data_IF_173079272582
#
_entry.id   IF_173079272582
#
_cell.length_a   1.000
_cell.length_b   1.000
_cell.length_c   1.000
_cell.angle_alpha   90.00
_cell.angle_beta   90.00
_cell.angle_gamma   90.00
#
_symmetry.space_group_name_H-M   'P 1'
#
loop_
_entity.id
_entity.type
_entity.pdbx_description
1 polymer ?
#
# COMPACT_ATOMS: atom_id res chain seq x y z
N UNK A 1 28.91 14.42 37.29
CA UNK A 1 28.40 14.92 36.86
C UNK A 1 27.64 15.72 37.40
N UNK A 2 28.07 17.22 37.50
CA UNK A 2 27.08 18.31 37.79
C UNK A 2 26.13 18.78 36.39
N UNK A 3 24.84 18.52 36.87
CA UNK A 3 23.67 18.97 35.60
C UNK A 3 22.51 19.87 36.24
N UNK A 4 22.08 20.12 35.18
CA UNK A 4 21.07 21.24 35.83
C UNK A 4 20.33 20.00 35.78
N UNK A 5 18.79 20.66 36.44
CA UNK A 5 17.36 19.94 36.40
C UNK A 5 16.38 19.79 35.20
N UNK A 6 17.10 20.96 34.08
CA UNK A 6 16.57 20.31 32.72
C UNK A 6 17.40 19.73 31.89
N UNK A 7 18.81 19.64 32.06
CA UNK A 7 19.71 18.71 31.46
C UNK A 7 19.21 17.54 32.51
N UNK A 8 19.01 17.03 33.18
CA UNK A 8 18.37 15.81 33.93
C UNK A 8 17.49 15.01 33.16
N UNK A 9 16.27 16.21 33.13
CA UNK A 9 15.08 15.82 32.63
C UNK A 9 15.29 15.34 31.02
N UNK A 10 16.30 15.93 30.11
CA UNK A 10 16.27 15.61 28.68
C UNK A 10 17.30 14.53 28.75
N UNK A 11 17.82 14.56 28.82
CA UNK A 11 18.78 13.16 29.45
C UNK A 11 18.55 11.69 29.69
N UNK A 12 17.05 12.02 30.55
CA UNK A 12 16.19 10.45 31.17
C UNK A 12 15.30 10.91 29.85
N UNK A 13 14.55 11.43 29.48
CA UNK A 13 13.19 11.47 28.73
C UNK A 13 13.54 11.83 27.33
N UNK A 14 14.77 12.44 26.66
CA UNK A 14 15.20 12.92 25.48
C UNK A 14 13.49 13.90 24.95
N UNK A 15 13.50 13.61 23.27
CA UNK A 15 12.61 14.67 23.35
C UNK A 15 11.36 15.04 23.63
N UNK A 16 10.86 14.12 24.78
CA UNK A 16 9.68 13.97 25.51
C UNK A 16 9.38 15.31 26.29
N UNK A 17 10.39 15.51 27.16
CA UNK A 17 11.04 16.47 27.75
C UNK A 17 10.33 18.00 26.72
N UNK A 18 11.05 18.12 25.57
CA UNK A 18 10.47 19.25 25.04
C UNK A 18 9.22 19.46 24.61
N UNK A 19 8.13 18.14 24.30
CA UNK A 19 6.69 18.25 24.44
C UNK A 19 6.06 18.47 25.76
N UNK A 20 6.34 18.11 26.50
CA UNK A 20 5.61 18.41 27.45
C UNK A 20 6.06 20.03 28.18
N UNK A 21 7.00 20.79 28.07
CA UNK A 21 7.22 22.52 27.66
C UNK A 21 6.45 22.85 26.79
N UNK A 22 6.24 22.21 25.78
CA UNK A 22 5.36 23.55 24.34
C UNK A 22 3.67 22.90 25.02
N UNK A 23 3.24 22.22 25.92
CA UNK A 23 1.72 22.02 26.41
C UNK A 23 1.89 22.98 27.64
N UNK A 24 2.96 23.58 28.38
CA UNK A 24 2.34 24.62 29.42
C UNK A 24 2.52 25.89 28.58
N UNK A 25 2.74 25.99 27.39
CA UNK A 25 2.57 27.44 26.18
C UNK A 25 0.88 28.04 26.34
N UNK A 26 1.32 29.12 27.45
CA UNK A 26 -0.45 29.52 27.40
C UNK A 26 -0.37 30.01 29.04
N UNK A 27 0.62 29.54 29.96
CA UNK A 27 0.10 29.66 31.59
C UNK A 27 1.38 30.83 31.74
N UNK A 28 0.71 31.72 32.90
CA UNK A 28 2.08 32.64 32.99
C UNK A 28 3.44 32.74 33.55
N UNK A 29 4.07 31.07 33.79
CA UNK A 29 4.88 30.86 34.03
C UNK A 29 5.55 31.25 32.74
N UNK A 30 5.45 31.19 31.76
CA UNK A 30 5.83 30.86 30.02
C UNK A 30 6.68 32.35 29.74
N UNK A 31 6.30 33.55 30.74
CA UNK A 31 6.54 34.80 30.53
C UNK A 31 8.31 35.37 30.34
N UNK A 32 8.68 34.87 31.84
CA UNK A 32 9.64 35.35 32.17
C UNK A 32 10.97 34.46 31.51
N UNK A 33 11.30 33.63 30.80
CA UNK A 33 12.31 33.21 29.82
C UNK A 33 12.48 33.29 28.46
N UNK A 34 12.97 33.99 27.98
CA UNK A 34 13.01 33.97 26.20
C UNK A 34 13.90 32.69 25.99
N UNK A 35 12.57 31.92 24.89
CA UNK A 35 13.31 30.08 24.65
C UNK A 35 14.14 30.76 23.51
N UNK A 36 15.57 30.15 23.59
CA UNK A 36 16.35 30.08 22.58
C UNK A 36 15.65 29.35 21.29
N UNK A 37 15.98 29.40 20.46
CA UNK A 37 14.68 28.96 19.18
C UNK A 37 15.75 27.12 19.23
N UNK A 38 15.05 26.26 19.49
CA UNK A 38 14.97 25.03 18.98
C UNK A 38 14.74 25.07 17.75
N UNK A 39 14.96 24.40 17.05
CA UNK A 39 15.16 24.42 15.70
C UNK A 39 13.67 23.62 14.92
N UNK A 40 12.96 24.58 13.99
CA UNK A 40 12.09 24.21 13.62
C UNK A 40 11.85 22.78 12.67
N UNK A 41 13.03 22.24 12.30
CA UNK A 41 13.53 20.82 11.90
C UNK A 41 13.21 20.10 12.95
N UNK A 42 12.96 19.71 13.83
CA UNK A 42 13.49 19.28 15.15
C UNK A 42 11.16 18.75 15.45
N UNK A 43 10.04 19.77 14.70
CA UNK A 43 8.89 19.09 14.71
C UNK A 43 8.45 18.88 13.61
N UNK A 44 9.45 18.44 12.25
CA UNK A 44 8.53 18.12 11.13
C UNK A 44 8.78 16.66 10.87
N UNK A 45 10.13 16.04 11.59
CA UNK A 45 9.84 14.32 12.02
C UNK A 45 9.10 13.72 13.32
N UNK A 46 8.58 14.89 13.84
CA UNK A 46 7.30 14.29 15.17
C UNK A 46 6.05 14.30 14.15
N UNK A 47 5.68 15.20 13.08
CA UNK A 47 4.84 15.16 12.30
C UNK A 47 4.62 13.66 11.14
N UNK A 48 5.79 13.36 10.97
CA UNK A 48 5.91 12.80 9.95
C UNK A 48 5.75 10.84 10.31
N UNK A 49 6.59 11.16 11.69
CA UNK A 49 6.32 9.66 12.73
C UNK A 49 4.57 9.71 13.07
N UNK A 50 4.11 10.57 13.00
CA UNK A 50 2.23 10.50 13.13
C UNK A 50 1.61 10.46 12.03
N UNK A 51 1.63 10.60 10.56
CA UNK A 51 1.70 9.93 9.73
C UNK A 51 1.61 8.67 9.37
N UNK A 52 2.96 8.26 9.73
CA UNK A 52 3.63 6.95 9.13
C UNK A 52 2.96 5.79 10.59
N UNK A 53 2.86 6.25 11.88
CA UNK A 53 1.33 5.21 12.19
C UNK A 53 0.13 4.75 12.40
N UNK A 54 -0.50 6.00 11.39
CA UNK A 54 -1.76 5.73 10.86
C UNK A 54 -1.14 4.27 9.45
N UNK A 55 -0.67 4.50 8.89
CA UNK A 55 -0.46 3.65 8.00
C UNK A 55 -0.12 1.99 7.95
N UNK A 56 0.31 1.96 9.68
CA UNK A 56 0.38 0.97 9.88
C UNK A 56 -0.58 0.02 10.86
N UNK A 57 -1.07 -1.13 10.59
CA UNK A 57 -1.93 -1.87 11.33
C UNK A 57 -1.63 -2.67 12.24
N UNK A 58 -0.39 -3.45 12.30
CA UNK A 58 0.27 -4.23 12.86
C UNK A 58 1.48 -3.23 13.97
N UNK A 59 1.64 -3.27 15.48
CA UNK A 59 2.68 -2.63 15.99
C UNK A 59 3.97 -3.14 15.99
N UNK A 60 4.16 -4.44 16.04
CA UNK A 60 5.61 -5.18 15.95
C UNK A 60 6.48 -4.59 14.58
N UNK A 61 5.67 -4.48 13.17
CA UNK A 61 6.15 -4.57 12.10
C UNK A 61 6.48 -2.95 12.13
N UNK A 62 5.75 -2.12 12.64
CA UNK A 62 6.02 -0.64 12.97
C UNK A 62 7.65 -0.53 13.93
N UNK A 63 7.96 -1.28 15.14
CA UNK A 63 8.64 -1.21 15.48
C UNK A 63 10.04 -1.62 14.78
N UNK A 64 9.79 -2.37 14.29
CA UNK A 64 11.26 -3.50 13.32
C UNK A 64 11.58 -1.73 12.19
N UNK A 65 10.28 -1.07 11.50
CA UNK A 65 11.11 -0.56 10.24
C UNK A 65 11.22 0.64 10.66
N UNK A 66 10.61 1.01 12.15
CA UNK A 66 11.17 2.48 12.79
C UNK A 66 12.88 2.03 13.35
N UNK A 67 12.85 0.75 13.84
CA UNK A 67 14.53 0.50 14.11
C UNK A 67 14.93 0.75 12.90
N UNK A 68 15.10 0.49 11.79
CA UNK A 68 15.73 0.36 10.80
C UNK A 68 16.03 1.72 9.96
N UNK A 69 14.90 2.35 10.06
CA UNK A 69 14.84 3.60 9.56
C UNK A 69 15.36 4.96 10.40
N UNK A 70 15.46 5.12 12.04
CA UNK A 70 15.84 5.97 12.64
C UNK A 70 17.23 5.61 13.10
N UNK A 71 17.39 4.50 13.66
CA UNK A 71 18.75 4.19 14.47
C UNK A 71 19.99 3.59 13.57
N UNK A 72 19.87 3.92 12.46
CA UNK A 72 21.09 3.91 11.44
C UNK A 72 21.57 5.17 11.09
N UNK A 73 22.97 5.23 11.04
CA UNK A 73 23.69 6.57 10.30
C UNK A 73 22.72 6.91 8.79
N UNK A 74 22.90 8.32 9.01
CA UNK A 74 22.14 8.83 7.83
C UNK A 74 23.10 9.42 6.84
N UNK A 75 22.99 9.61 5.47
CA UNK A 75 23.25 9.84 4.21
C UNK A 75 22.64 11.02 3.56
N UNK A 76 23.19 11.73 3.21
CA UNK A 76 22.39 12.95 2.25
C UNK A 76 22.69 12.76 0.73
N UNK A 77 21.86 12.32 -0.21
CA UNK A 77 22.01 11.77 -1.40
C UNK A 77 21.42 13.38 -2.22
N UNK A 78 21.70 13.91 -3.29
CA UNK A 78 21.51 14.91 -4.03
C UNK A 78 20.90 14.79 -5.31
N UNK A 79 19.73 15.36 -5.72
CA UNK A 79 19.25 15.24 -6.74
C UNK A 79 19.70 16.34 -7.63
N UNK A 80 19.76 15.92 -9.23
CA UNK A 80 19.65 17.06 -10.44
C UNK A 80 19.82 17.99 -10.12
N UNK A 81 18.24 18.65 -9.58
CA UNK A 81 17.44 19.33 -9.48
C UNK A 81 18.50 20.45 -8.02
N UNK A 82 19.50 19.51 -7.25
CA UNK A 82 19.94 20.26 -6.26
C UNK A 82 18.81 20.17 -4.85
N UNK A 83 17.84 19.25 -4.74
CA UNK A 83 17.60 18.74 -3.49
C UNK A 83 18.10 17.97 -2.23
N UNK A 84 18.02 17.93 -1.30
CA UNK A 84 18.69 16.91 -0.14
C UNK A 84 18.03 16.14 -0.43
N UNK A 85 17.94 14.85 -0.44
CA UNK A 85 17.33 13.63 0.43
C UNK A 85 18.12 12.82 1.33
N UNK A 86 16.86 12.75 2.55
CA UNK A 86 17.96 11.58 3.31
C UNK A 86 17.55 10.60 3.63
N UNK A 87 18.53 9.57 3.91
CA UNK A 87 18.65 8.01 3.39
C UNK A 87 19.10 7.44 4.30
N UNK A 88 18.79 6.50 5.30
CA UNK A 88 19.46 5.89 5.69
C UNK A 88 20.94 4.65 5.35
N UNK A 89 21.72 4.79 5.63
CA UNK A 89 23.36 4.17 5.41
C UNK A 89 22.63 2.97 4.50
N UNK A 90 22.97 2.72 3.69
CA UNK A 90 22.93 1.82 3.17
C UNK A 90 22.16 1.83 1.82
N UNK A 91 21.24 2.73 1.98
CA UNK A 91 20.17 2.73 0.93
C UNK A 91 20.81 2.72 -0.50
N UNK A 92 19.69 2.06 -1.35
CA UNK A 92 20.10 1.92 -3.00
C UNK A 92 19.45 3.16 -3.85
N UNK A 93 20.24 3.18 -5.12
CA UNK A 93 18.99 4.19 -5.90
C UNK A 93 17.72 3.85 -6.24
N UNK A 94 17.25 2.63 -5.68
CA UNK A 94 15.88 1.96 -5.85
C UNK A 94 15.33 2.92 -4.63
N UNK A 95 15.68 2.91 -3.44
CA UNK A 95 15.69 3.53 -2.10
C UNK A 95 14.99 5.10 -2.45
N UNK A 96 15.75 5.60 -2.77
CA UNK A 96 16.15 6.77 -3.39
C UNK A 96 15.10 7.41 -3.92
N UNK A 97 14.64 6.62 -5.27
CA UNK A 97 14.04 6.74 -6.16
C UNK A 97 12.18 7.14 -5.87
N UNK A 98 12.18 6.08 -4.49
CA UNK A 98 10.78 5.85 -3.95
C UNK A 98 10.95 6.99 -2.55
N UNK A 99 11.58 7.54 -2.88
CA UNK A 99 11.74 8.46 -1.35
C UNK A 99 11.29 9.89 -2.23
N UNK A 100 11.55 10.15 -3.19
CA UNK A 100 11.42 11.30 -3.94
C UNK A 100 9.40 11.06 -4.66
N UNK A 101 9.65 10.11 -5.49
CA UNK A 101 7.88 9.51 -5.60
C UNK A 101 7.93 8.23 -5.78
N UNK A 102 6.64 8.04 -5.43
CA UNK A 102 6.05 6.43 -5.80
C UNK A 102 6.06 5.90 -7.28
N UNK A 103 5.80 7.06 -8.31
CA UNK A 103 5.80 6.66 -9.40
C UNK A 103 7.25 6.53 -10.36
N UNK A 104 8.20 7.43 -9.58
CA UNK A 104 9.36 7.54 -9.96
C UNK A 104 10.45 6.13 -9.62
N UNK A 105 9.97 5.83 -8.50
CA UNK A 105 9.96 4.18 -7.84
C UNK A 105 10.03 3.30 -8.99
N UNK A 106 8.48 2.88 -9.37
CA UNK A 106 7.76 2.58 -9.87
C UNK A 106 8.01 2.00 -11.35
N UNK A 107 8.64 2.99 -12.28
CA UNK A 107 9.06 3.48 -13.19
C UNK A 107 10.87 2.97 -13.67
N UNK A 108 11.33 3.32 -12.64
CA UNK A 108 12.66 2.68 -11.96
C UNK A 108 13.51 2.35 -13.21
N UNK A 109 14.57 1.78 -14.13
CA UNK A 109 15.04 1.05 -14.97
C UNK A 109 16.70 1.10 -14.49
N UNK A 110 17.13 2.57 -14.28
CA UNK A 110 18.37 2.45 -13.92
C UNK A 110 18.38 3.54 -13.10
N UNK A 111 20.25 3.57 -12.87
CA UNK A 111 20.55 4.58 -11.85
C UNK A 111 22.16 5.27 -12.34
N UNK A 112 22.26 6.90 -12.44
CA UNK A 112 23.53 7.31 -12.80
C UNK A 112 23.78 8.58 -11.43
N UNK A 113 24.90 7.73 -10.67
CA UNK A 113 25.49 8.06 -9.40
C UNK A 113 26.78 8.91 -10.13
N UNK A 114 26.89 10.49 -9.83
CA UNK A 114 28.01 11.61 -10.12
C UNK A 114 28.55 11.32 -11.54
N UNK A 115 27.18 11.07 -12.54
CA UNK A 115 27.26 11.12 -14.09
C UNK A 115 27.92 9.72 -14.59
N UNK A 116 27.96 8.39 -14.10
CA UNK A 116 28.41 6.77 -14.62
C UNK A 116 27.22 6.31 -13.82
N UNK A 117 26.84 5.47 -15.04
CA UNK A 117 26.22 4.35 -14.75
C UNK A 117 26.53 3.28 -13.74
N UNK A 118 25.57 3.03 -12.70
CA UNK A 118 26.10 2.38 -11.80
C UNK A 118 24.58 1.22 -11.45
N UNK A 119 24.70 -0.16 -11.01
CA UNK A 119 23.64 -1.31 -11.04
C UNK A 119 22.83 -0.28 -9.64
N UNK A 120 21.66 -1.15 -9.69
CA UNK A 120 20.29 -0.63 -9.08
C UNK A 120 20.35 -0.87 -7.28
N UNK A 121 21.67 -1.79 -6.94
CA UNK A 121 22.31 -2.28 -5.81
C UNK A 121 22.99 -1.87 -5.37
N UNK A 122 23.72 -0.47 -6.04
CA UNK A 122 25.19 -0.02 -6.17
C UNK A 122 24.29 0.87 -3.88
N UNK A 123 24.86 0.82 -3.28
CA UNK A 123 24.97 1.85 -1.74
C UNK A 123 25.45 2.80 -1.80
N UNK A 124 24.53 3.96 -1.62
CA UNK A 124 24.63 5.35 -1.70
C UNK A 124 25.71 5.84 -0.94
N UNK A 125 26.02 6.82 -1.34
CA UNK A 125 27.02 7.31 -0.31
C UNK A 125 26.69 8.99 -0.14
N UNK A 126 26.91 9.50 1.10
CA UNK A 126 26.71 11.15 1.06
C UNK A 126 27.46 12.16 0.41
N UNK A 127 26.89 12.97 0.16
CA UNK A 127 27.34 13.58 -1.37
C UNK A 127 26.78 12.93 -3.02
N UNK A 128 26.33 11.89 -2.70
CA UNK A 128 26.07 11.26 -4.27
C UNK A 128 25.36 11.83 -4.86
N UNK A 129 25.43 12.77 -6.00
CA UNK A 129 24.32 13.62 -7.07
C UNK A 129 23.59 12.19 -7.68
N UNK A 130 22.46 11.71 -7.65
CA UNK A 130 21.83 10.65 -7.91
C UNK A 130 20.92 10.75 -8.98
N UNK A 131 21.12 10.37 -10.07
CA UNK A 131 19.98 10.74 -11.36
C UNK A 131 19.22 9.17 -11.41
N UNK A 132 17.52 9.17 -11.34
CA UNK A 132 16.94 7.72 -11.99
C UNK A 132 17.06 7.95 -13.28
N UNK A 133 17.29 6.77 -13.99
CA UNK A 133 16.74 6.49 -15.43
C UNK A 133 14.66 5.53 -15.23
N UNK A 134 14.02 6.79 -15.85
CA UNK A 134 12.64 6.61 -15.45
C UNK A 134 11.99 5.88 -17.23
N UNK A 135 11.13 4.85 -17.47
CA UNK A 135 10.29 4.20 -18.27
C UNK A 135 9.15 4.30 -17.86
N UNK A 136 8.05 4.51 -18.66
CA UNK A 136 6.31 4.77 -18.50
C UNK A 136 6.13 3.14 -18.20
N UNK A 137 6.30 2.52 -18.89
CA UNK A 137 5.72 1.16 -19.25
C UNK A 137 6.41 0.24 -17.86
N UNK A 138 7.85 0.43 -16.77
CA UNK A 138 8.12 -0.41 -16.13
C UNK A 138 7.36 -0.66 -15.06
N UNK A 139 7.70 -1.61 -14.35
CA UNK A 139 6.51 -2.09 -13.31
C UNK A 139 7.71 -2.00 -11.97
N UNK A 140 7.92 -2.48 -10.40
CA UNK A 140 8.55 -2.85 -9.79
C UNK A 140 8.90 -4.21 -10.14
N UNK A 141 10.58 -4.90 -9.73
CA UNK A 141 10.46 -6.61 -9.68
C UNK A 141 10.68 -7.10 -8.56
N UNK A 142 10.56 -7.88 -8.55
CA UNK A 142 10.55 -8.83 -7.45
C UNK A 142 12.16 -9.19 -6.88
N UNK A 143 12.83 -8.99 -7.79
CA UNK A 143 14.68 -9.13 -7.25
C UNK A 143 14.69 -7.61 -6.22
N UNK A 144 13.85 -6.18 -6.69
CA UNK A 144 14.65 -5.43 -5.97
C UNK A 144 14.32 -5.57 -4.06
N UNK A 145 13.47 -6.42 -3.98
CA UNK A 145 13.55 -6.56 -2.50
C UNK A 145 14.79 -7.34 -1.91
N UNK A 146 15.75 -7.82 -2.55
CA UNK A 146 16.57 -8.82 -1.93
C UNK A 146 18.27 -7.40 -1.58
N UNK A 147 17.72 -6.49 -2.48
CA UNK A 147 18.76 -5.46 -1.98
C UNK A 147 18.58 -3.95 -1.05
N UNK A 148 17.33 -3.77 -1.25
CA UNK A 148 16.22 -2.37 -1.00
C UNK A 148 15.90 -2.52 0.57
N UNK A 149 16.53 -0.84 1.00
CA UNK A 149 16.42 -1.21 2.36
C UNK A 149 15.52 -0.43 3.31
N UNK A 150 15.18 0.56 2.86
CA UNK A 150 13.65 1.07 3.77
C UNK A 150 12.46 0.77 3.74
N UNK A 151 12.01 0.85 4.38
CA UNK A 151 10.61 0.31 4.70
C UNK A 151 9.47 0.82 3.93
N UNK A 152 9.62 1.79 3.59
CA UNK A 152 8.68 2.74 2.31
C UNK A 152 8.36 1.86 1.31
N UNK A 153 10.44 1.83 0.67
CA UNK A 153 10.15 1.60 -0.87
C UNK A 153 10.01 -0.37 -0.83
N UNK A 154 10.12 -1.29 0.32
CA UNK A 154 9.74 -2.09 0.69
C UNK A 154 7.93 -2.44 0.09
N UNK A 155 6.92 -1.85 0.59
CA UNK A 155 6.06 -1.92 1.08
C UNK A 155 5.32 -1.48 0.08
N UNK A 156 5.73 -0.41 -0.64
CA UNK A 156 5.60 0.33 -2.31
C UNK A 156 5.84 -0.87 -3.13
N UNK A 157 7.10 -1.41 -3.00
CA UNK A 157 7.21 -2.54 -4.36
C UNK A 157 6.28 -3.60 -3.99
N UNK A 158 6.19 -4.26 -2.98
CA UNK A 158 5.13 -5.35 -2.54
C UNK A 158 3.65 -5.22 -2.98
N UNK A 159 3.51 -3.88 -2.79
CA UNK A 159 1.70 -3.33 -3.32
C UNK A 159 1.76 -3.47 -4.98
N UNK A 160 3.16 -2.70 -5.70
CA UNK A 160 2.70 -3.22 -7.14
C UNK A 160 2.88 -4.11 -7.36
N UNK A 161 3.88 -5.28 -6.68
CA UNK A 161 3.98 -6.62 -7.42
C UNK A 161 2.04 -7.55 -6.95
N UNK A 162 1.85 -7.12 -5.78
CA UNK A 162 0.34 -7.05 -5.94
C UNK A 162 -0.42 -7.46 -6.80
N UNK A 163 -0.95 -5.57 -7.67
CA UNK A 163 -1.64 -5.45 -8.47
C UNK A 163 -1.44 -5.74 -10.02
N UNK A 164 -0.07 -6.58 -9.95
CA UNK A 164 0.39 -7.07 -11.06
C UNK A 164 0.12 -8.29 -10.75
N UNK A 165 0.28 -9.17 -10.21
CA UNK A 165 -0.19 -10.48 -10.20
C UNK A 165 -1.95 -10.78 -10.24
N UNK A 166 -2.76 -10.11 -9.79
CA UNK A 166 -3.88 -9.72 -9.32
C UNK A 166 -4.58 -8.90 -11.06
N UNK A 167 -3.77 -8.59 -12.04
CA UNK A 167 -4.38 -8.14 -13.07
C UNK A 167 -4.13 -9.37 -14.31
N UNK A 168 -3.05 -9.92 -13.90
CA UNK A 168 -2.50 -11.57 -14.65
C UNK A 168 -3.51 -12.45 -13.91
N UNK A 169 -3.84 -12.79 -12.70
CA UNK A 169 -5.18 -13.22 -12.56
C UNK A 169 -6.83 -12.77 -12.44
N UNK A 170 -6.68 -12.08 -13.76
CA UNK A 170 -8.22 -12.10 -14.01
C UNK A 170 -8.82 -13.63 -14.43
N UNK A 171 -9.43 -14.49 -13.51
CA UNK A 171 -10.04 -15.75 -13.48
C UNK A 171 -11.40 -15.25 -14.57
N UNK A 172 -10.91 -15.98 -15.38
CA UNK A 172 -12.17 -15.91 -16.46
C UNK A 172 -13.66 -16.82 -15.19
N UNK A 173 -14.60 -15.44 -15.77
CA UNK A 173 -15.73 -15.30 -15.49
C UNK A 173 -17.19 -15.54 -15.79
N UNK A 174 -17.63 -16.30 -15.66
CA UNK A 174 -19.23 -16.17 -16.52
C UNK A 174 -20.31 -15.35 -15.58
N UNK A 175 -21.06 -14.52 -16.38
CA UNK A 175 -21.89 -13.81 -16.13
C UNK A 175 -23.31 -14.67 -16.46
N UNK A 176 -23.93 -15.35 -15.32
CA UNK A 176 -25.45 -15.56 -15.96
C UNK A 176 -26.42 -14.76 -15.70
N UNK A 177 -27.29 -14.92 -16.95
CA UNK A 177 -28.59 -13.66 -16.61
C UNK A 177 -29.89 -14.58 -16.64
N UNK A 178 -30.42 -15.04 -15.72
CA UNK A 178 -31.37 -15.76 -15.43
C UNK A 178 -32.82 -14.83 -15.12
N UNK A 179 -33.93 -15.31 -16.18
CA UNK A 179 -35.34 -14.82 -15.70
C UNK A 179 -35.74 -15.31 -15.12
N UNK A 180 -36.31 -14.78 -13.73
CA UNK A 180 -37.10 -15.50 -12.79
C UNK A 180 -38.66 -14.80 -12.57
N UNK A 181 -39.37 -15.89 -11.70
CA UNK A 181 -40.80 -14.99 -11.60
C UNK A 181 -40.41 -14.74 -10.29
N UNK A 182 -41.27 -13.87 -9.68
CA UNK A 182 -40.93 -12.85 -8.39
C UNK A 182 -41.63 -13.73 -7.89
N UNK A 183 -41.16 -14.86 -6.91
CA UNK A 183 -41.29 -15.72 -5.11
C UNK A 183 -40.53 -15.59 -4.21
N UNK A 184 -40.80 -15.57 -2.64
CA UNK A 184 -40.22 -15.65 -2.03
C UNK A 184 -39.24 -17.09 -1.85
N UNK A 185 -37.99 -16.94 -1.91
CA UNK A 185 -36.89 -17.61 -1.81
C UNK A 185 -36.35 -18.01 -2.83
N UNK A 186 -36.25 -17.31 -4.12
CA UNK A 186 -35.89 -17.75 -5.62
C UNK A 186 -34.26 -17.73 -5.26
N UNK A 187 -33.79 -16.27 -4.95
CA UNK A 187 -32.51 -16.34 -4.60
C UNK A 187 -31.71 -17.32 -3.88
N UNK A 188 -32.45 -17.81 -2.38
CA UNK A 188 -31.97 -19.23 -1.76
C UNK A 188 -31.49 -20.13 -2.45
N UNK A 189 -32.61 -20.19 -3.60
CA UNK A 189 -32.64 -21.89 -4.23
C UNK A 189 -31.60 -22.04 -5.42
N UNK A 190 -31.65 -20.55 -5.91
CA UNK A 190 -30.57 -20.63 -7.05
C UNK A 190 -28.83 -20.52 -6.56
N UNK A 191 -28.63 -19.65 -4.95
CA UNK A 191 -27.54 -19.91 -4.66
C UNK A 191 -26.65 -20.96 -3.94
N UNK A 192 -28.23 -21.36 -3.63
CA UNK A 192 -27.72 -23.07 -3.23
C UNK A 192 -27.65 -24.13 -4.35
N UNK A 193 -27.99 -24.11 -5.49
CA UNK A 193 -27.68 -25.02 -6.33
C UNK A 193 -26.13 -24.76 -7.03
N UNK A 194 -25.95 -23.49 -7.22
CA UNK A 194 -24.87 -22.88 -7.63
C UNK A 194 -23.47 -23.33 -6.62
N UNK A 195 -23.64 -23.24 -5.14
CA UNK A 195 -22.69 -23.39 -3.81
C UNK A 195 -22.70 -24.83 -3.60
N UNK A 196 -23.45 -25.89 -4.27
CA UNK A 196 -23.69 -27.78 -4.13
C UNK A 196 -22.83 -27.60 -5.07
N UNK A 197 -22.90 -27.02 -6.41
CA UNK A 197 -21.93 -27.45 -7.67
C UNK A 197 -20.72 -27.27 -7.33
N UNK A 198 -19.82 -26.80 -6.30
CA UNK A 198 -19.15 -26.15 -5.76
C UNK A 198 -18.08 -24.82 -6.67
N UNK A 199 -19.12 -24.48 -7.13
CA UNK A 199 -18.86 -23.01 -7.86
C UNK A 199 -18.76 -21.60 -6.92
N UNK A 200 -17.93 -20.75 -7.23
CA UNK A 200 -17.52 -19.47 -6.20
C UNK A 200 -18.66 -18.89 -7.00
N UNK A 201 -19.44 -17.59 -5.93
CA UNK A 201 -19.97 -16.52 -6.36
C UNK A 201 -19.47 -15.10 -5.74
N UNK A 202 -19.22 -14.70 -7.38
CA UNK A 202 -18.33 -13.13 -6.98
C UNK A 202 -19.42 -12.10 -6.54
N UNK A 203 -20.37 -12.21 -7.90
CA UNK A 203 -21.47 -11.46 -7.46
C UNK A 203 -22.48 -11.53 -7.67
N UNK A 204 -23.75 -11.03 -6.91
CA UNK A 204 -25.02 -11.18 -7.57
C UNK A 204 -25.97 -9.91 -7.37
N UNK A 205 -26.24 -9.52 -8.12
CA UNK A 205 -26.82 -8.19 -8.44
C UNK A 205 -28.11 -8.73 -9.35
N UNK A 206 -29.58 -7.54 -9.14
CA UNK A 206 -31.02 -7.69 -9.34
C UNK A 206 -31.19 -6.29 -10.37
N UNK A 207 -30.92 -6.12 -11.52
CA UNK A 207 -30.93 -4.76 -11.83
C UNK A 207 -32.24 -4.40 -12.23
N UNK A 208 -33.49 -4.98 -12.56
CA UNK A 208 -34.40 -4.58 -12.34
C UNK A 208 -35.24 -5.24 -11.42
N UNK A 209 -36.28 -4.94 -10.70
CA UNK A 209 -37.39 -5.06 -9.79
C UNK A 209 -38.65 -5.13 -10.98
N UNK A 210 -39.24 -5.97 -11.50
CA UNK A 210 -40.61 -6.42 -12.32
C UNK A 210 -40.83 -7.85 -11.78
N UNK A 211 -42.13 -7.86 -12.93
CA UNK A 211 -42.65 -9.20 -12.58
C UNK A 211 -42.11 -10.27 -12.71
N UNK A 212 -41.61 -10.23 -13.31
CA UNK A 212 -40.00 -11.30 -13.96
C UNK A 212 -38.71 -10.59 -13.65
N UNK A 213 -38.26 -10.71 -12.22
CA UNK A 213 -37.02 -9.61 -12.49
C UNK A 213 -35.53 -10.81 -12.81
N UNK A 214 -34.65 -10.09 -13.53
CA UNK A 214 -33.31 -10.26 -14.17
C UNK A 214 -32.63 -10.80 -13.51
N UNK A 215 -32.00 -11.67 -12.77
CA UNK A 215 -30.90 -11.78 -11.65
C UNK A 215 -29.43 -12.03 -12.46
N UNK A 216 -28.65 -11.27 -11.92
CA UNK A 216 -27.03 -11.46 -12.82
C UNK A 216 -26.40 -12.01 -11.85
N UNK A 217 -25.86 -13.15 -12.11
CA UNK A 217 -24.92 -13.88 -11.04
C UNK A 217 -23.70 -13.84 -11.83
N UNK A 218 -22.50 -13.47 -11.10
CA UNK A 218 -20.94 -13.46 -11.64
C UNK A 218 -20.29 -15.26 -10.92
N UNK A 219 -20.14 -15.78 -11.77
CA UNK A 219 -19.45 -16.87 -10.82
C UNK A 219 -17.84 -17.13 -11.35
N UNK A 220 -16.71 -17.56 -10.81
CA UNK A 220 -15.73 -18.51 -11.42
C UNK A 220 -15.94 -19.41 -11.70
N UNK A 221 -16.64 -19.60 -13.23
CA UNK A 221 -16.35 -20.82 -14.10
C UNK A 221 -15.96 -20.08 -15.35
N UNK A 222 -14.89 -21.32 -15.78
CA UNK A 222 -14.89 -21.02 -17.23
C UNK A 222 -15.08 -22.38 -17.91
N UNK A 223 -15.27 -23.62 -17.84
CA UNK A 223 -15.41 -24.84 -17.77
C UNK A 223 -16.85 -24.69 -18.76
N UNK A 224 -16.49 -24.61 -19.86
CA UNK A 224 -17.93 -25.04 -20.65
C UNK A 224 -19.05 -26.13 -20.63
N UNK A 225 -18.60 -27.30 -20.22
CA UNK A 225 -19.43 -28.57 -19.74
C UNK A 225 -19.89 -27.90 -18.26
N UNK A 226 -19.38 -28.05 -17.67
CA UNK A 226 -19.53 -27.96 -16.11
C UNK A 226 -20.82 -26.27 -15.78
N UNK A 227 -21.01 -25.15 -17.06
CA UNK A 227 -21.89 -24.05 -17.04
C UNK A 227 -23.08 -25.36 -18.06
N UNK A 228 -23.00 -25.97 -19.06
CA UNK A 228 -23.87 -26.45 -18.97
C UNK A 228 -24.51 -27.52 -18.11
N UNK A 229 -24.24 -27.95 -17.44
CA UNK A 229 -24.64 -29.02 -16.13
C UNK A 229 -24.98 -27.64 -15.36
N UNK A 230 -24.31 -26.70 -14.74
CA UNK A 230 -25.09 -26.00 -14.18
C UNK A 230 -26.20 -25.24 -14.73
N UNK A 231 -26.37 -24.98 -16.04
CA UNK A 231 -27.48 -24.48 -16.50
C UNK A 231 -29.04 -25.33 -16.14
N UNK A 232 -28.69 -26.56 -16.93
CA UNK A 232 -29.43 -27.66 -16.56
C UNK A 232 -30.28 -28.32 -15.10
N UNK A 233 -29.32 -27.84 -13.59
CA UNK A 233 -29.77 -27.63 -12.92
C UNK A 233 -30.32 -26.82 -12.31
N UNK A 234 -30.32 -25.43 -13.07
CA UNK A 234 -31.20 -23.87 -12.93
C UNK A 234 -32.48 -24.33 -13.52
N UNK A 235 -32.32 -24.71 -14.21
CA UNK A 235 -33.94 -24.92 -14.85
C UNK A 235 -34.83 -25.73 -14.58
N UNK A 236 -34.26 -26.92 -13.73
CA UNK A 236 -35.07 -27.24 -13.07
C UNK A 236 -35.77 -26.87 -11.60
N UNK A 237 -35.57 -25.47 -11.07
CA UNK A 237 -35.81 -24.84 -10.06
C UNK A 237 -37.10 -24.25 -11.07
N UNK A 238 -38.43 -24.61 -9.68
CA UNK A 238 -39.49 -23.67 -9.98
C UNK A 238 -39.41 -22.10 -9.85
N UNK A 239 -39.72 -21.62 -11.22
CA UNK A 239 -40.05 -20.47 -11.69
C UNK A 239 -38.87 -19.67 -12.10
N UNK A 240 -37.89 -20.88 -12.57
CA UNK A 240 -36.77 -20.32 -13.45
C UNK A 240 -37.16 -20.27 -15.25
N UNK A 241 -37.47 -19.33 -15.79
CA UNK A 241 -38.56 -19.37 -17.19
C UNK A 241 -36.93 -19.23 -18.04
N UNK A 242 -36.05 -18.45 -18.47
CA UNK A 242 -34.68 -18.22 -19.35
C UNK A 242 -33.13 -18.38 -18.59
N UNK A 243 -32.40 -18.66 -18.97
CA UNK A 243 -30.94 -18.49 -18.54
C UNK A 243 -30.31 -18.17 -19.83
N UNK A 244 -29.33 -16.99 -19.73
CA UNK A 244 -28.23 -16.86 -20.44
C UNK A 244 -27.16 -16.81 -19.74
N UNK A 245 -25.70 -16.88 -20.39
CA UNK A 245 -24.32 -16.60 -20.01
C UNK A 245 -23.60 -15.99 -21.25
N UNK A 246 -22.71 -15.77 -20.68
CA UNK A 246 -21.75 -14.72 -21.05
C UNK A 246 -20.08 -14.67 -20.00
N UNK A 247 -19.19 -15.73 -21.12
CA UNK A 247 -17.79 -15.61 -20.20
C UNK A 247 -16.97 -13.96 -20.27
N UNK A 248 -16.90 -13.43 -19.35
CA UNK A 248 -16.16 -11.76 -19.37
C UNK A 248 -14.83 -11.80 -18.38
#
# INVERSE_FOLDING_TARGET
>A
QIRTLEMHEEAENGIAAHWAYEQKKGTKDYLEEKPIFADKKELIWVQQLKNWQKEFSNPEEFIQSLKIDFFKDRIFAITPKGEVIDLPAGATPVDFAYAIHTDIGDSCVGAKVNNKIVPLDYQLQSGDLVEILTQKSKKPSESWLKFVKTSHARKKIKSGLRQSVSSYQKKLQTEFKITVADRIGILKDITTVISRSHINIVKVSVPETGHFPNLKILCDLSDTEKIQKLILKLKKIKGVKEISYKMV
#
